data_IF_405291953296
#
_entry.id   IF_405291953296
#
_cell.length_a   1.000
_cell.length_b   1.000
_cell.length_c   1.000
_cell.angle_alpha   90.00
_cell.angle_beta   90.00
_cell.angle_gamma   90.00
#
_symmetry.space_group_name_H-M   'P 1'
#
loop_
_entity.id
_entity.type
_entity.pdbx_description
1 polymer ?
#
# COMPACT_ATOMS: atom_id res chain seq x y z
N UNK A 1 12.92 -11.42 16.05
CA UNK A 1 11.94 -11.55 14.82
C UNK A 1 12.92 -11.32 13.84
N UNK A 2 12.68 -12.95 12.65
CA UNK A 2 13.66 -12.80 11.79
C UNK A 2 12.93 -11.67 10.52
N UNK A 3 13.08 -11.38 9.42
CA UNK A 3 12.78 -10.66 8.40
C UNK A 3 11.81 -11.48 7.66
N UNK A 4 11.93 -12.20 7.65
CA UNK A 4 11.21 -13.80 6.78
C UNK A 4 9.54 -13.23 7.55
N UNK A 5 9.31 -13.98 9.19
CA UNK A 5 8.17 -13.37 9.68
C UNK A 5 7.77 -12.08 9.60
N UNK A 6 8.92 -11.40 9.70
CA UNK A 6 7.95 -9.70 9.46
C UNK A 6 7.55 -9.37 7.95
N UNK A 7 8.36 -10.06 7.23
CA UNK A 7 7.91 -9.74 5.32
C UNK A 7 6.34 -10.31 5.53
N UNK A 8 6.31 -11.61 5.98
CA UNK A 8 4.65 -12.30 6.07
C UNK A 8 3.84 -11.62 6.81
N UNK A 9 4.03 -11.36 8.43
CA UNK A 9 3.26 -10.60 8.74
C UNK A 9 2.90 -9.05 8.58
N UNK A 10 3.50 -8.45 7.06
CA UNK A 10 3.49 -7.40 6.79
C UNK A 10 2.14 -7.52 6.09
N UNK A 11 2.21 -8.64 4.86
CA UNK A 11 1.62 -8.33 3.60
C UNK A 11 0.45 -9.57 3.83
N UNK A 12 0.51 -10.27 5.11
CA UNK A 12 -0.48 -10.88 5.92
C UNK A 12 -1.52 -10.04 5.95
N UNK A 13 -1.44 -9.12 6.62
CA UNK A 13 -2.01 -7.55 6.98
C UNK A 13 -2.17 -6.64 6.11
N UNK A 14 -1.51 -6.19 5.34
CA UNK A 14 -1.86 -5.34 4.10
C UNK A 14 -3.00 -6.09 3.52
N UNK A 15 -3.06 -7.32 3.06
CA UNK A 15 -4.74 -7.99 2.90
C UNK A 15 -5.56 -7.74 2.99
N UNK A 16 -5.67 -7.44 4.28
CA UNK A 16 -6.85 -7.22 5.07
C UNK A 16 -8.09 -6.00 4.38
N UNK A 17 -7.20 -4.95 4.40
CA UNK A 17 -8.05 -3.42 4.44
C UNK A 17 -8.97 -3.62 3.53
N UNK A 18 -8.87 -4.21 2.11
CA UNK A 18 -9.89 -4.11 1.21
C UNK A 18 -11.39 -3.91 1.62
N UNK A 19 -11.58 -5.24 2.35
CA UNK A 19 -12.81 -5.24 2.34
C UNK A 19 -13.33 -4.11 3.91
N UNK A 20 -12.61 -4.27 4.95
CA UNK A 20 -12.82 -3.34 6.01
C UNK A 20 -12.28 -1.80 5.39
N UNK A 21 -11.94 -0.98 4.40
CA UNK A 21 -12.12 -0.16 3.83
C UNK A 21 -13.78 -0.09 3.12
N UNK A 22 -14.19 -0.76 2.38
CA UNK A 22 -15.50 -0.53 1.87
C UNK A 22 -16.53 -0.59 2.84
N UNK A 23 -16.95 -1.52 4.19
CA UNK A 23 -17.61 -1.12 5.20
C UNK A 23 -17.33 0.16 5.93
N UNK A 24 -16.00 0.46 6.12
CA UNK A 24 -16.00 1.82 6.73
C UNK A 24 -16.53 2.95 5.32
N UNK A 25 -16.67 2.86 4.36
CA UNK A 25 -17.06 3.67 3.00
C UNK A 25 -18.10 4.15 3.23
N UNK A 26 -19.07 3.19 3.02
CA UNK A 26 -20.39 2.58 3.54
C UNK A 26 -20.98 3.19 4.60
N UNK A 27 -20.39 2.59 5.51
CA UNK A 27 -20.95 3.05 7.06
C UNK A 27 -20.62 4.82 7.38
N UNK A 28 -19.62 5.25 6.83
CA UNK A 28 -19.42 6.76 5.86
C UNK A 28 -20.09 7.62 5.27
N UNK A 29 -20.84 6.99 4.29
CA UNK A 29 -21.62 7.24 3.35
C UNK A 29 -20.48 8.43 2.12
N UNK A 30 -19.82 7.57 2.10
CA UNK A 30 -18.11 7.57 0.70
C UNK A 30 -18.20 6.81 0.26
N UNK A 31 -19.07 7.32 -1.19
CA UNK A 31 -19.65 6.66 -2.30
C UNK A 31 -19.79 8.18 -3.62
N UNK A 32 -19.70 7.52 -4.96
CA UNK A 32 -19.67 8.44 -5.99
C UNK A 32 -21.17 8.92 -5.88
N UNK A 33 -22.26 8.32 -5.44
CA UNK A 33 -23.80 8.85 -5.24
C UNK A 33 -24.00 10.22 -4.72
N UNK A 34 -23.02 9.72 -3.48
CA UNK A 34 -22.69 11.10 -2.03
C UNK A 34 -22.63 12.33 -2.83
N UNK A 35 -21.07 11.78 -3.57
CA UNK A 35 -19.58 13.03 -3.54
C UNK A 35 -19.92 13.50 -5.19
N UNK A 36 -20.60 12.93 -6.26
CA UNK A 36 -20.42 13.19 -7.21
C UNK A 36 -18.93 13.31 -8.31
N UNK A 37 -18.54 14.14 -8.82
CA UNK A 37 -17.47 15.26 -9.24
C UNK A 37 -16.28 14.60 -7.91
N UNK A 38 -16.60 15.03 -6.94
CA UNK A 38 -15.76 15.40 -5.37
C UNK A 38 -15.24 13.88 -5.31
N UNK A 39 -16.16 12.82 -5.88
CA UNK A 39 -15.73 11.55 -4.88
C UNK A 39 -14.24 11.20 -4.93
N UNK A 40 -13.18 11.75 -5.81
CA UNK A 40 -11.66 11.61 -5.76
C UNK A 40 -10.90 12.13 -4.48
N UNK A 41 -11.97 13.14 -4.35
CA UNK A 41 -10.80 14.53 -3.06
C UNK A 41 -12.07 13.77 -2.49
N UNK A 42 -12.54 13.12 -1.59
CA UNK A 42 -13.41 12.69 -0.90
C UNK A 42 -12.31 11.54 -0.15
N UNK A 43 -12.36 10.59 -1.35
CA UNK A 43 -11.06 9.43 -0.71
C UNK A 43 -10.16 10.13 -0.71
N UNK A 44 -9.48 10.98 -0.82
CA UNK A 44 -8.22 11.13 -0.51
C UNK A 44 -8.34 12.01 0.70
N UNK A 45 -9.20 12.39 1.14
CA UNK A 45 -9.19 12.94 2.05
C UNK A 45 -9.59 11.89 3.56
N UNK A 46 -10.46 11.17 3.11
CA UNK A 46 -10.33 10.39 4.06
C UNK A 46 -9.05 9.09 4.33
N UNK A 47 -8.79 8.82 3.11
CA UNK A 47 -7.81 8.34 3.34
C UNK A 47 -6.20 8.71 4.41
N UNK A 48 -6.52 9.79 4.01
CA UNK A 48 -5.39 11.04 4.73
C UNK A 48 -5.42 11.20 6.05
N UNK A 49 -6.61 11.11 6.53
CA UNK A 49 -7.13 10.75 8.28
C UNK A 49 -6.68 9.31 8.55
N UNK A 50 -7.45 8.36 8.23
CA UNK A 50 -6.36 6.85 8.08
C UNK A 50 -4.77 7.07 8.47
N UNK A 51 -3.64 7.57 7.33
CA UNK A 51 -2.14 7.90 7.45
C UNK A 51 -2.01 8.39 8.43
N UNK A 52 -2.61 9.56 8.94
CA UNK A 52 -2.53 10.99 9.89
C UNK A 52 -2.40 9.82 11.37
N UNK A 53 -3.26 9.34 11.57
CA UNK A 53 -3.60 8.43 12.62
C UNK A 53 -2.77 7.15 12.89
N UNK A 54 -2.60 6.26 11.77
CA UNK A 54 -1.57 5.47 11.50
C UNK A 54 -0.13 5.97 12.21
N UNK A 55 0.16 7.21 11.38
CA UNK A 55 1.20 7.88 11.79
C UNK A 55 1.67 8.33 13.52
N UNK A 56 0.41 9.02 14.02
CA UNK A 56 0.00 8.93 15.44
C UNK A 56 0.49 7.96 16.07
N UNK A 57 -0.69 6.80 15.94
CA UNK A 57 0.17 5.48 16.54
C UNK A 57 1.55 4.93 16.53
N UNK A 58 2.15 4.94 15.07
CA UNK A 58 3.56 4.65 15.43
C UNK A 58 4.74 5.54 16.01
N UNK A 59 4.33 6.35 15.94
CA UNK A 59 5.19 7.48 16.65
C UNK A 59 4.43 7.17 18.47
N UNK A 60 3.22 6.84 19.07
CA UNK A 60 3.18 6.92 20.21
C UNK A 60 3.52 4.97 20.54
N UNK A 61 3.94 4.46 20.04
CA UNK A 61 4.86 3.06 19.86
C UNK A 61 6.01 3.43 20.00
N UNK A 62 6.65 4.18 19.55
CA UNK A 62 8.25 4.41 19.38
C UNK A 62 8.90 4.70 20.81
N UNK A 63 8.57 4.90 21.73
CA UNK A 63 9.19 5.31 23.31
C UNK A 63 8.87 3.63 23.76
N UNK A 64 8.11 3.08 23.56
CA UNK A 64 7.86 1.59 23.99
C UNK A 64 8.75 0.91 24.04
N UNK A 65 9.27 1.03 22.36
CA UNK A 65 10.78 0.37 22.10
C UNK A 65 11.87 1.49 22.33
N UNK A 66 12.36 2.07 23.14
CA UNK A 66 13.29 3.16 23.56
C UNK A 66 13.58 3.72 22.32
N UNK A 67 13.38 3.92 21.88
CA UNK A 67 13.32 4.98 20.43
C UNK A 67 13.02 7.06 20.77
N UNK A 68 13.71 7.83 20.54
CA UNK A 68 13.05 9.34 20.65
C UNK A 68 12.72 9.78 19.32
N UNK A 69 11.60 10.08 19.22
CA UNK A 69 10.54 10.47 17.70
C UNK A 69 11.00 12.15 17.37
N UNK A 70 11.36 12.63 18.63
CA UNK A 70 11.97 13.94 18.40
C UNK A 70 13.79 14.27 17.93
N UNK A 71 13.81 13.18 18.66
CA UNK A 71 15.61 12.90 17.68
C UNK A 71 16.12 12.88 16.50
N UNK A 72 16.05 13.87 15.49
CA UNK A 72 15.71 13.91 14.04
C UNK A 72 16.73 14.91 13.46
N UNK A 73 17.69 14.68 13.11
CA UNK A 73 18.96 16.07 12.43
C UNK A 73 17.70 16.66 11.08
N UNK A 74 18.22 17.93 11.43
CA UNK A 74 17.43 18.60 10.22
C UNK A 74 18.20 17.77 8.73
N UNK A 75 18.86 17.22 8.66
CA UNK A 75 19.01 16.32 7.68
C UNK A 75 17.88 15.27 7.38
N UNK A 76 18.06 14.62 8.51
CA UNK A 76 16.61 13.34 8.56
C UNK A 76 15.59 13.91 8.05
N UNK A 77 15.25 14.99 9.15
CA UNK A 77 13.86 15.52 8.58
C UNK A 77 13.29 15.75 7.26
N UNK A 78 13.88 16.27 6.81
CA UNK A 78 14.54 16.98 4.93
C UNK A 78 14.02 15.31 4.36
N UNK A 79 15.16 14.37 4.73
CA UNK A 79 14.47 12.85 4.00
C UNK A 79 13.30 12.15 4.51
N UNK A 80 13.28 12.50 5.68
CA UNK A 80 11.58 12.22 5.94
C UNK A 80 10.62 12.63 5.35
N UNK A 81 10.19 14.02 5.08
CA UNK A 81 9.41 14.87 4.33
C UNK A 81 9.62 14.45 2.97
N UNK A 82 10.65 14.07 2.04
CA UNK A 82 10.58 13.65 0.87
C UNK A 82 10.07 12.11 0.80
N UNK A 83 9.98 11.37 1.59
CA UNK A 83 9.88 9.60 1.93
C UNK A 83 8.40 10.43 1.90
N UNK A 84 7.40 10.90 2.55
CA UNK A 84 6.06 11.13 3.08
C UNK A 84 5.68 11.35 1.69
N UNK A 85 6.44 12.21 1.30
CA UNK A 85 5.67 12.90 -0.30
C UNK A 85 5.98 12.04 -1.12
N UNK A 86 7.03 11.24 -1.23
CA UNK A 86 6.68 9.73 -2.03
C UNK A 86 5.88 9.00 -1.53
N UNK A 87 5.58 8.33 -1.00
CA UNK A 87 5.82 6.76 -0.19
C UNK A 87 3.80 7.56 0.00
N UNK A 88 3.58 8.31 1.04
CA UNK A 88 2.09 8.81 1.16
C UNK A 88 1.44 9.28 0.50
N UNK A 89 2.28 10.70 -0.33
CA UNK A 89 0.97 11.59 -1.15
C UNK A 89 1.39 10.98 -2.45
N UNK A 90 2.37 10.93 -2.49
CA UNK A 90 2.54 10.69 -4.19
C UNK A 90 1.99 9.43 -4.90
N UNK A 91 2.46 8.44 -3.79
CA UNK A 91 1.98 6.58 -4.46
C UNK A 91 0.35 6.40 -4.37
N UNK A 92 0.21 7.22 -3.14
CA UNK A 92 -1.79 6.94 -2.63
C UNK A 92 -2.44 7.73 -3.92
N UNK A 93 -1.85 8.85 -4.35
CA UNK A 93 -2.37 9.76 -5.09
C UNK A 93 -2.23 8.87 -6.44
N UNK A 94 -1.96 8.77 -7.22
CA UNK A 94 -1.62 7.96 -7.91
C UNK A 94 -2.13 6.42 -8.11
N UNK A 95 -2.03 5.66 -7.40
CA UNK A 95 -3.25 4.89 -6.32
C UNK A 95 -4.70 4.66 -6.66
N UNK A 96 -5.01 5.70 -5.87
CA UNK A 96 -6.66 5.76 -6.04
C UNK A 96 -7.23 6.55 -7.68
N UNK A 97 -6.56 7.73 -8.10
CA UNK A 97 -6.53 8.21 -9.34
C UNK A 97 -6.98 6.78 -10.32
N UNK A 98 -5.96 6.18 -10.45
CA UNK A 98 -5.97 4.61 -11.17
C UNK A 98 -6.73 3.93 -10.77
N UNK A 99 -6.86 3.39 -9.92
CA UNK A 99 -8.45 2.38 -8.99
C UNK A 99 -9.67 3.33 -9.52
N UNK A 100 -9.64 4.50 -9.57
CA UNK A 100 -11.48 5.19 -9.48
C UNK A 100 -11.59 5.00 -11.54
N UNK A 101 -10.47 5.04 -12.07
CA UNK A 101 -10.30 5.00 -13.71
C UNK A 101 -10.23 4.02 -14.63
N UNK A 102 -10.01 2.78 -13.80
CA UNK A 102 -9.63 1.43 -14.17
C UNK A 102 -11.24 1.07 -14.06
N UNK A 103 -11.92 0.33 -15.35
CA UNK A 103 -12.80 -0.36 -15.86
C UNK A 103 -12.78 -1.74 -15.08
N UNK A 104 -11.31 -2.25 -15.17
CA UNK A 104 -11.22 -3.62 -14.49
C UNK A 104 -10.41 -3.66 -13.30
N UNK A 105 -11.15 -4.30 -12.15
CA UNK A 105 -11.20 -4.43 -10.82
C UNK A 105 -9.34 -5.54 -10.60
N UNK A 106 -9.65 -6.86 -11.67
CA UNK A 106 -8.11 -7.16 -12.35
C UNK A 106 -7.25 -6.29 -12.48
N UNK A 107 -7.90 -5.45 -13.54
CA UNK A 107 -6.18 -4.71 -14.00
C UNK A 107 -5.69 -3.67 -12.86
N UNK A 108 -6.66 -3.60 -12.16
CA UNK A 108 -6.72 -2.71 -10.75
C UNK A 108 -5.39 -3.56 -10.02
N UNK A 109 -6.06 -4.74 -9.50
CA UNK A 109 -4.78 -5.79 -8.78
C UNK A 109 -3.84 -5.98 -8.72
N UNK A 110 -4.15 -6.45 -10.72
CA UNK A 110 -2.77 -7.14 -11.00
C UNK A 110 -1.20 -5.68 -11.22
N UNK A 111 -1.80 -4.41 -11.64
CA UNK A 111 -1.34 -3.63 -11.71
C UNK A 111 -0.49 -3.09 -10.57
N UNK A 112 -1.46 -2.70 -9.11
CA UNK A 112 -1.20 -2.79 -7.84
C UNK A 112 0.33 -3.66 -7.50
N UNK A 113 0.32 -4.63 -8.13
CA UNK A 113 1.54 -5.63 -7.60
C UNK A 113 2.88 -5.58 -8.64
N UNK A 114 2.63 -3.86 -9.61
CA UNK A 114 3.84 -3.57 -10.51
C UNK A 114 4.95 -3.31 -9.48
N UNK A 115 5.10 -2.63 -8.41
CA UNK A 115 5.51 -2.52 -7.44
C UNK A 115 6.95 -4.01 -7.04
N UNK A 116 6.07 -5.07 -7.10
CA UNK A 116 7.38 -5.99 -7.31
C UNK A 116 8.49 -5.53 -8.09
N UNK A 117 7.86 -5.71 -9.50
CA UNK A 117 8.90 -5.42 -10.43
C UNK A 117 9.78 -4.71 -10.64
N UNK A 118 9.21 -3.55 -10.06
CA UNK A 118 9.60 -1.90 -10.48
C UNK A 118 11.30 -2.33 -9.15
N UNK A 119 10.50 -2.47 -7.84
CA UNK A 119 11.53 -2.75 -6.76
C UNK A 119 12.59 -3.89 -7.14
N UNK A 120 12.23 -5.38 -7.77
CA UNK A 120 13.48 -6.12 -8.41
C UNK A 120 14.14 -5.46 -9.18
N UNK A 121 13.86 -4.84 -10.10
CA UNK A 121 14.15 -4.06 -11.45
C UNK A 121 15.15 -3.19 -10.97
N UNK A 122 14.90 -2.18 -9.86
CA UNK A 122 15.69 -1.32 -9.68
C UNK A 122 16.64 -1.60 -8.64
N UNK A 123 16.53 -2.53 -7.73
CA UNK A 123 17.32 -3.10 -6.96
C UNK A 123 18.49 -3.29 -7.64
N UNK A 124 18.22 -4.48 -9.13
CA UNK A 124 19.56 -4.76 -9.53
C UNK A 124 20.21 -3.61 -10.36
N UNK A 125 19.82 -2.59 -10.34
CA UNK A 125 20.99 -1.52 -10.61
C UNK A 125 21.19 -0.89 -9.96
N UNK A 126 20.82 -0.24 -8.72
CA UNK A 126 21.58 0.21 -7.78
C UNK A 126 22.13 -0.06 -6.36
N UNK A 127 22.12 -1.97 -6.12
CA UNK A 127 22.72 -3.00 -4.69
C UNK A 127 23.44 -3.49 -5.98
N UNK A 128 25.05 -3.47 -5.57
CA UNK A 128 25.68 -4.40 -6.21
C UNK A 128 25.53 -6.09 -5.50
N UNK A 129 25.11 -6.36 -4.32
CA UNK A 129 24.58 -7.61 -3.81
C UNK A 129 23.10 -7.85 -3.68
N UNK A 130 22.46 -7.29 -4.26
CA UNK A 130 21.29 -7.59 -4.85
C UNK A 130 20.73 -7.71 -6.26
N UNK A 131 21.60 -8.03 -6.89
CA UNK A 131 21.40 -8.41 -8.34
C UNK A 131 20.38 -9.86 -8.34
N UNK A 132 19.69 -9.24 -9.88
CA UNK A 132 18.66 -10.69 -10.51
C UNK A 132 19.76 -12.06 -10.87
N UNK A 133 18.83 -12.66 -10.10
CA UNK A 133 19.45 -14.09 -10.91
C UNK A 133 18.14 -15.41 -10.82
N UNK A 134 18.29 -16.23 -11.84
CA UNK A 134 17.12 -17.22 -12.36
C UNK A 134 16.22 -17.54 -11.44
N UNK A 135 16.84 -18.27 -10.27
CA UNK A 135 15.55 -18.27 -9.42
C UNK A 135 14.98 -16.64 -8.76
N UNK A 136 15.58 -15.85 -8.81
CA UNK A 136 14.53 -14.77 -8.31
C UNK A 136 13.76 -14.23 -9.52
N UNK A 137 14.33 -14.65 -10.92
CA UNK A 137 13.54 -13.87 -12.23
C UNK A 137 12.33 -15.58 -12.50
N UNK A 138 12.69 -16.49 -12.11
CA UNK A 138 11.82 -17.25 -11.98
C UNK A 138 10.52 -17.19 -11.09
N UNK A 139 11.03 -17.28 -9.86
CA UNK A 139 10.05 -16.71 -8.24
C UNK A 139 9.05 -15.46 -9.12
N UNK A 140 9.56 -14.43 -9.93
CA UNK A 140 8.45 -12.98 -10.05
C UNK A 140 7.79 -13.80 -11.14
N UNK A 141 8.12 -14.55 -12.03
CA UNK A 141 7.22 -15.49 -13.36
C UNK A 141 6.33 -15.99 -13.00
N UNK A 142 6.44 -16.66 -11.97
CA UNK A 142 5.32 -17.79 -11.24
C UNK A 142 4.74 -17.10 -10.27
N UNK A 143 5.06 -16.25 -9.61
CA UNK A 143 4.33 -15.62 -8.42
C UNK A 143 3.22 -14.82 -9.24
N UNK A 144 3.49 -13.78 -10.37
CA UNK A 144 2.79 -12.93 -11.40
C UNK A 144 1.90 -13.99 -12.22
N UNK A 145 1.93 -15.11 -12.58
CA UNK A 145 1.18 -15.94 -13.71
C UNK A 145 0.30 -16.37 -12.55
N UNK A 146 0.76 -17.03 -11.20
CA UNK A 146 -0.18 -16.93 -9.89
C UNK A 146 -0.92 -15.89 -9.77
N UNK A 147 -0.90 -14.78 -9.31
CA UNK A 147 -1.76 -13.64 -9.57
C UNK A 147 -2.82 -13.39 -10.65
N UNK A 148 -2.40 -13.96 -11.92
CA UNK A 148 -3.61 -13.39 -12.99
C UNK A 148 -3.97 -14.61 -12.94
N UNK A 149 -4.06 -15.73 -12.55
CA UNK A 149 -4.80 -16.85 -12.79
C UNK A 149 -5.92 -16.91 -11.38
N UNK A 150 -5.55 -15.99 -10.28
CA UNK A 150 -6.62 -15.86 -9.53
C UNK A 150 -7.43 -14.62 -9.67
N UNK A 151 -6.85 -13.82 -10.28
CA UNK A 151 -7.95 -13.22 -10.95
C UNK A 151 -9.06 -13.40 -11.89
N UNK A 152 -8.62 -14.40 -12.79
CA UNK A 152 -9.53 -14.67 -13.93
C UNK A 152 -10.65 -15.93 -13.58
N UNK A 153 -11.31 -14.97 -12.29
CA UNK A 153 -12.80 -15.65 -11.84
C UNK A 153 -13.74 -14.94 -12.25
N UNK A 154 -14.85 -16.02 -12.08
CA UNK A 154 -16.28 -14.98 -12.67
C UNK A 154 -16.63 -14.56 -13.59
N UNK A 155 -16.11 -15.10 -14.52
CA UNK A 155 -16.38 -14.69 -16.13
C UNK A 155 -15.67 -13.40 -16.67
N UNK A 156 -14.55 -13.36 -16.33
CA UNK A 156 -13.79 -12.41 -16.71
C UNK A 156 -12.51 -13.04 -17.57
N UNK A 157 -12.28 -12.50 -18.91
CA UNK A 157 -11.20 -12.88 -19.49
C UNK A 157 -9.95 -12.32 -19.71
N UNK A 158 -9.02 -12.43 -20.51
CA UNK A 158 -7.72 -12.07 -20.77
C UNK A 158 -7.92 -10.50 -21.96
N UNK A 159 -9.11 -10.77 -22.18
CA UNK A 159 -9.09 -9.35 -22.87
C UNK A 159 -8.99 -8.26 -22.39
N UNK A 160 -10.26 -8.31 -20.95
CA UNK A 160 -10.15 -7.09 -20.16
C UNK A 160 -8.40 -6.82 -19.29
N UNK A 161 -7.32 -7.37 -19.60
CA UNK A 161 -6.29 -7.01 -19.53
C UNK A 161 -5.51 -5.99 -20.65
N UNK A 162 -6.13 -6.09 -21.86
CA UNK A 162 -5.67 -5.19 -22.88
C UNK A 162 -5.98 -3.91 -22.89
N UNK A 163 -6.91 -3.55 -22.16
CA UNK A 163 -7.60 -1.73 -21.79
C UNK A 163 -6.00 -0.92 -21.37
N UNK A 164 -5.54 -0.03 -22.00
CA UNK A 164 -5.15 0.59 -21.36
C UNK A 164 -4.85 2.30 -21.18
N UNK A 165 -5.17 3.19 -20.67
CA UNK A 165 -5.82 4.21 -20.35
C UNK A 165 -4.91 5.14 -19.04
N UNK A 166 -4.05 5.97 -19.50
CA UNK A 166 -3.08 6.95 -19.22
C UNK A 166 -3.54 7.57 -17.34
N UNK A 167 -5.01 7.58 -17.53
CA UNK A 167 -5.49 8.01 -15.91
C UNK A 167 -5.81 6.89 -15.60
N UNK A 168 -5.80 5.59 -15.96
CA UNK A 168 -5.99 4.50 -15.08
C UNK A 168 -4.95 3.50 -14.63
N UNK A 169 -4.38 2.49 -15.58
CA UNK A 169 -3.59 1.73 -15.72
C UNK A 169 -2.13 2.57 -15.99
N UNK A 170 -2.00 3.31 -16.52
CA UNK A 170 -0.56 4.17 -16.60
C UNK A 170 -0.84 4.85 -15.21
N UNK A 171 -1.73 5.39 -14.32
CA UNK A 171 -1.58 6.29 -12.88
C UNK A 171 -0.92 4.85 -12.37
N UNK A 172 -1.62 3.27 -11.79
CA UNK A 172 -1.22 2.33 -11.46
C UNK A 172 0.36 1.99 -11.59
N UNK A 173 0.99 1.93 -12.75
CA UNK A 173 1.80 1.87 -13.01
C UNK A 173 2.72 2.79 -12.32
N UNK A 174 2.78 3.92 -12.41
CA UNK A 174 3.34 4.96 -11.78
C UNK A 174 3.56 4.98 -10.58
N UNK A 175 2.30 4.17 -9.23
CA UNK A 175 2.18 4.33 -8.22
C UNK A 175 3.11 3.33 -8.00
N UNK A 176 3.33 1.97 -9.07
CA UNK A 176 4.18 0.73 -8.58
C UNK A 176 6.12 1.12 -8.60
N UNK A 177 5.98 2.38 -9.24
CA UNK A 177 7.66 2.72 -10.08
C UNK A 177 7.48 3.93 -7.92
N UNK A 178 6.57 4.54 -7.82
CA UNK A 178 7.19 5.37 -6.90
C UNK A 178 7.17 4.88 -5.67
N UNK A 179 6.32 4.13 -5.12
CA UNK A 179 6.32 2.50 -4.15
C UNK A 179 7.71 2.06 -4.10
N UNK A 180 8.22 1.76 -5.14
CA UNK A 180 9.76 0.69 -5.61
C UNK A 180 10.61 1.73 -5.00
N UNK A 181 10.38 3.14 -5.31
CA UNK A 181 11.51 4.31 -5.21
C UNK A 181 11.56 4.57 -3.64
N UNK A 182 10.50 4.35 -2.70
CA UNK A 182 10.30 4.98 -1.66
C UNK A 182 10.69 4.17 -0.74
N UNK A 183 10.58 2.61 -0.96
CA UNK A 183 11.12 1.75 -0.80
C UNK A 183 12.57 1.35 -0.53
N UNK A 184 13.31 1.79 -1.50
CA UNK A 184 14.62 1.83 -1.78
C UNK A 184 15.17 3.16 -1.01
N UNK A 185 14.55 4.48 -0.84
CA UNK A 185 14.96 5.59 0.05
C UNK A 185 14.58 5.50 1.54
N UNK A 186 13.45 4.70 1.79
CA UNK A 186 13.45 3.85 3.75
C UNK A 186 14.45 2.90 3.20
N UNK A 187 15.21 2.04 2.89
CA UNK A 187 16.43 1.59 3.08
C UNK A 187 17.79 2.42 2.82
N UNK A 188 17.48 3.56 2.39
CA UNK A 188 18.74 4.67 3.01
C UNK A 188 18.82 5.08 3.72
N UNK A 189 17.42 5.13 4.40
CA UNK A 189 16.89 6.65 5.27
C UNK A 189 17.35 5.64 6.74
N UNK A 190 16.92 4.39 6.28
CA UNK A 190 16.91 3.44 7.65
C UNK A 190 18.05 3.23 8.18
N UNK A 191 19.16 3.30 7.66
CA UNK A 191 20.95 3.27 8.09
C UNK A 191 21.26 4.42 9.26
N UNK A 192 20.33 5.20 9.57
CA UNK A 192 20.31 6.02 10.07
C UNK A 192 19.24 6.77 11.19
N UNK A 193 18.09 6.44 10.60
CA UNK A 193 17.56 6.35 11.41
C UNK A 193 16.37 5.29 11.51
N UNK A 194 15.46 5.42 12.95
CA UNK A 194 14.72 4.04 13.05
C UNK A 194 13.28 4.07 12.32
N UNK A 195 13.14 2.88 11.79
CA UNK A 195 12.30 2.56 10.85
C UNK A 195 10.69 3.08 11.55
N UNK A 196 10.40 3.26 12.98
CA UNK A 196 9.03 3.56 13.16
C UNK A 196 8.96 5.05 13.64
N UNK A 197 10.21 5.32 13.85
CA UNK A 197 10.74 6.86 13.79
C UNK A 197 9.88 7.53 12.24
N UNK A 198 11.00 7.18 11.49
CA UNK A 198 10.86 7.45 9.81
C UNK A 198 9.44 6.98 9.41
N UNK A 199 8.82 6.22 9.41
CA UNK A 199 7.44 5.76 9.13
C UNK A 199 6.35 6.61 10.20
N UNK A 200 6.56 6.85 11.38
CA UNK A 200 5.40 7.92 11.91
C UNK A 200 5.20 8.87 11.54
N UNK A 201 6.66 9.66 11.13
CA UNK A 201 7.14 11.50 10.47
C UNK A 201 6.51 11.15 9.09
N UNK A 202 6.73 10.30 8.44
CA UNK A 202 6.62 10.23 6.46
C UNK A 202 4.87 9.86 6.22
N UNK A 203 3.96 9.14 7.38
CA UNK A 203 2.72 9.08 7.51
C UNK A 203 2.30 10.44 7.99
N UNK A 204 2.36 11.09 8.55
CA UNK A 204 2.07 12.63 9.05
C UNK A 204 2.09 13.18 8.25
N UNK A 205 3.44 13.30 7.72
CA UNK A 205 3.66 14.64 6.94
C UNK A 205 3.28 14.45 5.77
N UNK A 206 3.22 13.34 5.20
CA UNK A 206 2.78 13.06 3.50
C UNK A 206 1.18 12.78 3.56
N UNK A 207 0.77 12.52 4.87
CA UNK A 207 -0.89 12.62 5.03
C UNK A 207 -1.58 13.58 4.68
N UNK A 208 -0.88 14.82 5.44
CA UNK A 208 -1.17 16.46 6.02
C UNK A 208 -1.25 16.97 4.41
N UNK A 209 -0.06 16.84 3.35
CA UNK A 209 0.06 16.90 1.85
C UNK A 209 -0.99 16.22 1.29
N UNK A 210 -1.66 15.33 1.08
CA UNK A 210 -2.33 13.91 1.00
C UNK A 210 -3.94 15.12 0.98
N UNK A 211 -4.15 15.22 2.66
CA UNK A 211 -5.42 16.02 2.94
C UNK A 211 -5.48 17.43 1.80
N UNK A 212 -4.58 18.25 1.77
CA UNK A 212 -4.48 19.65 1.18
C UNK A 212 -5.00 19.50 0.11
N UNK A 213 -4.63 18.49 -0.85
CA UNK A 213 -4.43 17.72 -1.81
C UNK A 213 -6.13 17.28 -2.43
N UNK A 214 -6.67 16.51 -1.27
CA UNK A 214 -8.16 16.02 -1.28
C UNK A 214 -9.24 17.24 -1.02
N UNK A 215 -9.05 17.88 -0.38
CA UNK A 215 -9.96 19.43 0.16
C UNK A 215 -9.74 20.28 -1.28
N UNK A 216 -8.51 20.21 -1.78
CA UNK A 216 -8.78 21.43 -2.95
C UNK A 216 -8.79 20.47 -3.83
N UNK A 217 -9.23 19.38 -4.15
CA UNK A 217 -10.55 18.33 -5.36
C UNK A 217 -11.41 18.03 -4.82
N UNK A 218 -12.06 19.11 -4.07
CA UNK A 218 -13.25 19.00 -3.51
C UNK A 218 -13.49 17.68 -2.24
N UNK A 219 -12.97 17.42 -1.68
CA UNK A 219 -13.53 16.72 -0.32
C UNK A 219 -13.41 17.41 0.62
N UNK A 220 -14.50 16.57 1.76
CA UNK A 220 -14.95 17.62 2.95
C UNK A 220 -14.84 16.70 4.09
N UNK A 221 -14.00 17.08 4.97
CA UNK A 221 -13.55 16.43 6.67
C UNK A 221 -15.21 16.30 7.39
N UNK A 222 -16.30 17.52 7.04
CA UNK A 222 -17.35 18.37 7.41
C UNK A 222 -18.44 17.03 6.78
N UNK A 223 -18.49 16.63 5.90
CA UNK A 223 -19.16 15.87 4.89
C UNK A 223 -19.27 14.02 5.14
N UNK A 224 -18.10 13.99 6.32
CA UNK A 224 -18.53 12.84 6.39
C UNK A 224 -19.20 11.89 7.68
N UNK A 225 -20.19 11.12 7.13
CA UNK A 225 -21.06 10.70 8.37
C UNK A 225 -20.07 9.89 9.18
N UNK A 226 -19.90 10.59 10.65
CA UNK A 226 -19.15 9.77 11.69
C UNK A 226 -19.96 8.55 12.45
N UNK A 227 -20.42 7.64 11.96
CA UNK A 227 -20.96 6.10 12.62
C UNK A 227 -19.85 5.29 13.67
N UNK A 228 -20.21 5.05 14.95
CA UNK A 228 -19.35 4.49 15.92
C UNK A 228 -18.45 3.29 15.17
N UNK A 229 -19.20 2.80 14.38
CA UNK A 229 -18.71 1.12 13.32
C UNK A 229 -17.96 1.80 12.12
N UNK A 230 -17.77 3.28 11.70
CA UNK A 230 -17.11 3.91 10.32
C UNK A 230 -15.57 4.21 11.52
N UNK A 231 -15.84 4.28 12.22
CA UNK A 231 -14.73 5.09 13.15
C UNK A 231 -13.92 4.00 13.61
N UNK A 232 -14.74 3.17 14.15
CA UNK A 232 -13.78 1.79 14.45
C UNK A 232 -13.01 0.91 13.52
N UNK A 233 -13.65 0.95 12.21
CA UNK A 233 -12.87 0.18 11.10
C UNK A 233 -12.04 1.81 10.97
N UNK A 234 -11.95 2.63 10.56
CA UNK A 234 -10.90 3.66 10.50
C UNK A 234 -9.70 3.74 11.66
N UNK A 235 -9.79 2.92 12.82
CA UNK A 235 -8.51 2.98 13.94
C UNK A 235 -8.35 1.24 13.31
N UNK A 236 -8.87 0.61 12.90
CA UNK A 236 -8.56 -0.62 12.77
C UNK A 236 -7.66 -0.57 11.75
N UNK A 237 -8.25 -0.08 10.29
CA UNK A 237 -7.44 0.28 9.11
C UNK A 237 -5.95 1.17 9.04
N UNK A 238 -6.23 2.49 10.33
CA UNK A 238 -4.88 3.14 10.92
C UNK A 238 -3.78 2.29 11.46
N UNK A 239 -4.24 1.08 12.19
CA UNK A 239 -2.99 0.07 12.79
C UNK A 239 -3.17 -0.91 11.83
N UNK A 240 -4.26 -1.04 10.53
CA UNK A 240 -3.41 -2.21 9.72
C UNK A 240 -2.34 -1.27 8.90
N UNK A 241 -2.02 -0.19 8.82
CA UNK A 241 -1.29 0.85 7.95
C UNK A 241 -0.06 0.83 8.83
N UNK A 242 -0.35 1.34 10.05
CA UNK A 242 1.11 1.39 11.17
C UNK A 242 2.12 0.41 11.25
N UNK A 243 1.43 -0.94 11.77
CA UNK A 243 1.91 -2.08 12.00
C UNK A 243 2.57 -2.24 10.57
N UNK A 244 2.41 -2.54 9.41
CA UNK A 244 3.14 -3.63 8.32
C UNK A 244 4.29 -2.12 8.06
N UNK A 245 3.87 -0.91 7.67
CA UNK A 245 4.75 0.33 7.36
C UNK A 245 5.87 0.01 7.75
N UNK A 246 5.41 0.03 8.94
CA UNK A 246 7.06 -0.13 10.40
C UNK A 246 7.93 -1.14 10.33
N UNK A 247 7.25 -2.48 10.27
CA UNK A 247 7.79 -3.59 9.80
C UNK A 247 8.29 -3.53 8.02
N UNK A 248 8.06 -2.99 7.09
CA UNK A 248 8.42 -3.02 6.01
C UNK A 248 9.55 -2.36 5.71
N UNK A 249 9.59 -1.58 6.48
CA UNK A 249 10.75 -0.59 6.21
C UNK A 249 11.66 -0.82 7.20
N UNK A 250 11.82 -1.50 8.14
CA UNK A 250 12.22 -2.50 8.85
C UNK A 250 13.35 -3.44 8.30
N UNK A 251 12.20 -4.10 7.81
CA UNK A 251 12.44 -5.29 6.81
C UNK A 251 13.62 -4.89 5.42
N UNK A 252 13.35 -3.59 5.01
CA UNK A 252 13.56 -3.09 3.44
C UNK A 252 15.73 -2.40 3.97
N UNK A 253 15.40 -2.15 5.80
CA UNK A 253 16.89 -1.55 6.16
C UNK A 253 18.13 -3.20 6.30
N UNK A 254 17.55 -4.44 6.26
CA UNK A 254 18.19 -5.15 6.80
C UNK A 254 18.19 -6.47 5.51
N UNK A 255 17.30 -6.24 4.49
CA UNK A 255 16.76 -7.35 3.61
C UNK A 255 17.44 -7.10 2.35
N UNK A 256 17.72 -7.78 0.96
CA UNK A 256 17.56 -7.76 -0.40
C UNK A 256 16.67 -7.45 -1.13
N UNK A 257 16.15 -5.84 -1.43
CA UNK A 257 14.91 -5.76 -2.11
C UNK A 257 13.89 -6.37 -2.91
N UNK A 258 15.11 -6.91 -3.73
CA UNK A 258 14.75 -8.28 -4.80
C UNK A 258 14.53 -9.45 -4.14
N UNK A 259 14.45 -9.78 -2.99
CA UNK A 259 13.91 -10.89 -2.48
C UNK A 259 13.36 -10.83 -1.59
N UNK A 260 12.90 -9.40 -0.72
CA UNK A 260 11.86 -9.06 0.20
C UNK A 260 10.96 -8.81 -0.66
N UNK A 261 10.77 -8.25 -1.76
CA UNK A 261 9.64 -7.39 -2.68
C UNK A 261 8.92 -9.00 -3.40
N UNK A 262 9.60 -10.12 -3.14
CA UNK A 262 8.54 -11.01 -3.58
C UNK A 262 7.70 -11.86 -2.85
N UNK A 263 7.52 -11.45 -1.48
CA UNK A 263 6.49 -11.67 -0.14
C UNK A 263 5.30 -10.72 -0.39
N UNK A 264 5.52 -9.59 -1.47
CA UNK A 264 4.47 -9.03 -1.66
C UNK A 264 3.42 -9.79 -2.28
N UNK A 265 3.88 -11.15 -3.01
CA UNK A 265 2.64 -11.80 -3.54
C UNK A 265 1.92 -12.63 -2.78
N UNK A 266 1.78 -12.31 -1.20
CA UNK A 266 1.20 -12.88 -0.13
C UNK A 266 0.15 -11.98 -0.04
N UNK A 267 -0.27 -10.73 -0.25
CA UNK A 267 -1.30 -9.50 0.25
C UNK A 267 -2.39 -10.65 -0.59
N UNK A 268 -1.97 -10.27 -2.12
CA UNK A 268 -3.32 -11.00 -2.98
C UNK A 268 -4.11 -12.21 -2.11
N UNK A 269 -3.35 -12.87 -1.84
CA UNK A 269 -3.50 -14.27 -1.22
C UNK A 269 -3.84 -14.03 -0.02
N UNK A 270 -3.86 -13.29 1.04
CA UNK A 270 -4.18 -13.10 2.14
C UNK A 270 -5.66 -12.85 2.13
N UNK A 271 -5.60 -11.54 1.34
CA UNK A 271 -6.69 -11.02 0.89
C UNK A 271 -8.07 -12.02 0.34
N UNK A 272 -7.64 -12.30 -0.52
CA UNK A 272 -8.74 -13.47 -0.84
C UNK A 272 -8.90 -14.72 -0.13
N UNK A 273 -8.04 -14.63 0.57
CA UNK A 273 -8.65 -16.17 2.23
C UNK A 273 -9.13 -15.18 3.26
N UNK A 274 -8.99 -13.99 3.28
CA UNK A 274 -10.18 -12.91 4.26
C UNK A 274 -11.17 -13.05 3.60
N UNK A 275 -11.84 -13.00 2.26
CA UNK A 275 -12.79 -12.61 1.46
C UNK A 275 -14.12 -14.00 1.62
N UNK A 276 -13.22 -14.66 1.17
CA UNK A 276 -13.81 -16.26 1.63
C UNK A 276 -14.21 -16.48 2.65
N UNK A 277 -13.68 -16.40 3.98
CA UNK A 277 -13.91 -16.44 5.26
C UNK A 277 -14.77 -15.37 5.41
N UNK A 278 -15.07 -14.35 4.79
CA UNK A 278 -15.98 -13.77 5.16
C UNK A 278 -17.32 -13.37 3.69
N UNK A 279 -17.33 -14.49 3.78
CA UNK A 279 -18.71 -15.40 2.70
C UNK A 279 -18.74 -15.40 1.17
N UNK A 280 -17.26 -15.09 0.79
CA UNK A 280 -17.06 -14.79 -0.89
C UNK A 280 -16.88 -16.71 -1.06
N UNK A 281 -17.36 -16.83 -2.19
CA UNK A 281 -17.16 -17.99 -2.74
C UNK A 281 -15.53 -18.40 -2.65
N UNK A 282 -14.89 -19.90 -2.86
CA UNK A 282 -14.14 -19.99 -3.29
C UNK A 282 -14.07 -20.90 -4.49
N UNK A 283 -12.96 -20.29 -5.55
CA UNK A 283 -13.29 -20.44 -6.64
C UNK A 283 -12.05 -21.44 -7.08
N UNK A 284 -12.29 -22.41 -8.34
CA UNK A 284 -11.06 -23.49 -8.59
C UNK A 284 -9.85 -22.02 -9.49
N UNK A 285 -9.79 -20.89 -10.00
CA UNK A 285 -8.96 -19.80 -10.10
C UNK A 285 -8.02 -19.35 -9.20
N UNK A 286 -9.06 -18.99 -8.19
CA UNK A 286 -8.59 -18.76 -6.78
C UNK A 286 -7.40 -20.05 -6.34
N UNK A 287 -8.12 -20.60 -6.66
CA UNK A 287 -7.22 -22.64 -5.35
C UNK A 287 -5.77 -22.26 -6.30
N UNK A 288 -6.09 -21.93 -7.95
CA UNK A 288 -5.02 -22.66 -8.70
C UNK A 288 -4.05 -21.34 -8.52
N UNK A 289 -4.39 -20.44 -8.29
CA UNK A 289 -3.03 -19.26 -7.99
C UNK A 289 -2.89 -19.09 -7.03
N UNK A 290 -3.18 -20.02 -6.30
CA UNK A 290 -2.75 -19.66 -4.31
C UNK A 290 -1.64 -20.57 -4.39
N UNK A 291 -1.39 -21.90 -5.12
CA UNK A 291 -0.24 -22.62 -5.13
C UNK A 291 1.04 -22.08 -6.29
#
# INVERSE_FOLDING_TARGET
MTITIAAIITNVIWGTPFKLIKVMNTEMNISKEAFGDNYLGQVLATISIRFFLAGVMTLIFAPFIKQKIFNVTKKQWGEVTLMGLLSTTAAYFFFNIGNVNISSTINSTILAQSTIFFAAILAHYAYKNDKLNSAKILALIVGFAGLIISQLTGGKTIQDLFSFHITGEGFMLMYGLIAALATMFAKKIGSTLNSFVMTGWNLIIGSVVLLIIGLMMGGSITAITWTPLGVTMLIILAAASAIPFSLWYWCAQYANLSELTIYKFIMPISGSLLAVILGERFTMPLAIGLV
#
